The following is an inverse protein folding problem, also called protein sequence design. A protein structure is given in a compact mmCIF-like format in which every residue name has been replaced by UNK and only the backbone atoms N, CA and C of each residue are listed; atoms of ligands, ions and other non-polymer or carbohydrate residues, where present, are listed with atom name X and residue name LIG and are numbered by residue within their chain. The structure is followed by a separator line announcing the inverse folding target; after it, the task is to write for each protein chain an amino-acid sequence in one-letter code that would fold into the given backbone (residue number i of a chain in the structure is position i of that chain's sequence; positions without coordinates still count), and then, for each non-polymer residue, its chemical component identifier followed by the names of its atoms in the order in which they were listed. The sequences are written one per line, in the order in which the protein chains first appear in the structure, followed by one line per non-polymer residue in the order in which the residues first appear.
data_IF_073929879554
#
_entry.id   IF_073929879554
#
_cell.length_a   1.000
_cell.length_b   1.000
_cell.length_c   1.000
_cell.angle_alpha   90.00
_cell.angle_beta   90.00
_cell.angle_gamma   90.00
#
_symmetry.space_group_name_H-M   'P 1'
#
loop_
_entity.id
_entity.type
_entity.pdbx_description
1 polymer ?
#
# COMPACT_ATOMS: atom_id res chain seq x y z
N UNK A 1 -6.31 -42.24 22.06
CA UNK A 1 -7.18 -41.35 22.67
C UNK A 1 -8.61 -41.53 22.38
N UNK A 2 -9.79 -42.20 22.60
CA UNK A 2 -11.18 -41.95 22.03
C UNK A 2 -11.33 -40.39 21.29
N UNK A 3 -11.43 -40.23 20.05
CA UNK A 3 -12.01 -39.42 19.02
C UNK A 3 -13.35 -38.99 19.39
N UNK A 4 -13.48 -37.58 20.03
CA UNK A 4 -14.89 -36.96 20.17
C UNK A 4 -15.07 -36.54 18.94
N UNK A 5 -15.94 -37.34 18.28
CA UNK A 5 -16.49 -37.13 16.63
C UNK A 5 -18.01 -36.21 16.83
N UNK A 6 -18.20 -35.85 18.30
CA UNK A 6 -19.67 -35.12 17.93
C UNK A 6 -18.82 -33.63 18.10
N UNK A 7 -17.34 -33.43 19.11
CA UNK A 7 -16.52 -32.46 19.22
C UNK A 7 -16.22 -32.06 17.47
N UNK A 8 -15.98 -33.09 17.19
CA UNK A 8 -14.95 -32.79 15.77
C UNK A 8 -16.13 -32.03 14.86
N UNK A 9 -16.74 -32.42 14.52
CA UNK A 9 -18.45 -32.10 13.86
C UNK A 9 -18.36 -30.91 14.10
N UNK A 10 -18.54 -30.61 15.78
CA UNK A 10 -18.81 -28.89 15.81
C UNK A 10 -18.14 -28.01 15.37
N UNK A 11 -16.70 -28.43 15.24
CA UNK A 11 -15.74 -27.22 15.15
C UNK A 11 -15.39 -27.69 13.79
N UNK A 12 -15.94 -28.74 12.83
CA UNK A 12 -15.85 -27.73 11.46
C UNK A 12 -17.44 -27.54 11.26
N UNK A 13 -18.26 -27.07 11.78
CA UNK A 13 -19.16 -27.13 11.31
C UNK A 13 -19.37 -25.28 11.04
N UNK A 14 -18.37 -24.69 12.21
CA UNK A 14 -17.99 -23.84 12.35
C UNK A 14 -17.17 -22.98 11.04
N UNK A 15 -16.11 -24.08 10.76
CA UNK A 15 -15.29 -23.92 9.72
C UNK A 15 -15.48 -23.72 8.44
N UNK A 16 -16.45 -24.82 7.98
CA UNK A 16 -16.83 -25.03 6.72
C UNK A 16 -18.52 -24.23 6.51
N UNK A 17 -19.12 -23.68 7.69
CA UNK A 17 -20.54 -23.41 7.35
C UNK A 17 -21.01 -24.40 6.73
N UNK A 18 -21.25 -24.84 6.49
CA UNK A 18 -22.22 -26.28 5.79
C UNK A 18 -22.20 -27.24 6.10
N UNK A 19 -23.32 -27.91 6.55
CA UNK A 19 -22.93 -29.81 7.16
C UNK A 19 -23.16 -30.40 6.19
N UNK A 20 -23.45 -30.34 4.70
CA UNK A 20 -23.01 -31.55 3.75
C UNK A 20 -21.85 -31.71 3.70
N UNK A 21 -20.95 -30.25 3.34
CA UNK A 21 -19.45 -30.59 3.19
C UNK A 21 -18.97 -31.20 4.75
N UNK A 22 -19.39 -31.05 5.82
CA UNK A 22 -18.77 -31.40 6.92
C UNK A 22 -18.84 -33.00 7.14
N UNK A 23 -20.47 -33.67 6.82
CA UNK A 23 -20.56 -34.88 6.25
C UNK A 23 -19.57 -35.71 5.60
N UNK A 24 -19.23 -34.90 4.51
CA UNK A 24 -18.53 -34.90 2.96
C UNK A 24 -17.42 -35.70 3.26
N UNK A 25 -16.45 -33.69 4.36
CA UNK A 25 -15.30 -33.94 4.92
C UNK A 25 -14.82 -35.52 5.78
N UNK A 26 -15.77 -35.79 6.40
CA UNK A 26 -15.94 -37.05 7.79
C UNK A 26 -15.76 -38.01 7.25
N UNK A 27 -16.32 -38.30 6.35
CA UNK A 27 -16.40 -39.43 5.01
C UNK A 27 -15.40 -39.34 4.13
N UNK A 28 -14.59 -38.14 3.97
CA UNK A 28 -13.21 -38.36 3.17
C UNK A 28 -12.19 -38.52 4.11
N UNK A 29 -12.07 -38.18 5.31
CA UNK A 29 -10.65 -37.64 5.83
C UNK A 29 -10.51 -37.99 7.06
N UNK A 30 -11.81 -38.66 7.62
CA UNK A 30 -12.34 -39.10 9.20
C UNK A 30 -12.33 -38.18 10.01
N UNK A 31 -12.57 -37.96 11.35
CA UNK A 31 -12.90 -37.25 11.93
C UNK A 31 -11.80 -36.15 12.73
N UNK A 32 -11.01 -35.98 11.92
CA UNK A 32 -9.73 -35.50 11.94
C UNK A 32 -9.97 -34.02 11.53
N UNK A 33 -9.63 -33.14 12.57
CA UNK A 33 -9.29 -31.52 11.82
C UNK A 33 -8.10 -31.23 11.52
N UNK A 34 -7.61 -30.83 10.01
CA UNK A 34 -7.06 -30.94 9.44
C UNK A 34 -7.16 -29.62 8.25
N UNK A 35 -6.49 -28.28 8.50
CA UNK A 35 -6.31 -27.71 7.61
C UNK A 35 -6.63 -27.41 6.25
N UNK A 36 -5.40 -28.36 6.13
CA UNK A 36 -5.18 -28.37 4.43
C UNK A 36 -6.44 -28.70 3.84
N UNK A 37 -7.05 -30.39 4.39
CA UNK A 37 -8.52 -31.22 3.41
C UNK A 37 -9.45 -29.79 3.98
N UNK A 38 -9.65 -29.00 4.69
CA UNK A 38 -10.95 -28.68 5.05
C UNK A 38 -10.41 -27.18 3.52
N UNK A 39 -9.05 -26.62 3.46
CA UNK A 39 -9.17 -25.62 2.08
C UNK A 39 -9.46 -26.24 0.91
N UNK A 40 -8.91 -27.95 0.99
CA UNK A 40 -9.41 -28.63 -0.68
C UNK A 40 -10.74 -29.00 -0.66
N UNK A 41 -11.64 -28.86 0.48
CA UNK A 41 -13.29 -29.09 -0.05
C UNK A 41 -13.80 -27.67 -0.24
N UNK A 42 -13.34 -26.37 0.61
CA UNK A 42 -13.64 -25.27 -0.08
C UNK A 42 -13.64 -25.04 -1.61
N UNK A 43 -12.19 -25.17 -2.00
CA UNK A 43 -12.19 -25.24 -3.36
C UNK A 43 -12.98 -26.01 -4.15
N UNK A 44 -13.05 -27.15 -4.11
CA UNK A 44 -13.63 -27.81 -4.95
C UNK A 44 -15.37 -28.16 -4.74
N UNK A 45 -15.91 -27.31 -3.88
CA UNK A 45 -17.16 -26.86 -3.82
C UNK A 45 -17.97 -25.80 -4.20
N UNK A 46 -17.25 -25.44 -5.55
CA UNK A 46 -17.83 -24.39 -5.92
C UNK A 46 -18.01 -22.82 -5.28
N UNK A 47 -17.33 -22.86 -3.85
CA UNK A 47 -17.47 -21.89 -2.72
C UNK A 47 -16.13 -20.94 -3.64
N UNK A 48 -16.68 -19.60 -4.59
CA UNK A 48 -15.52 -18.62 -4.65
C UNK A 48 -14.65 -18.17 -3.78
N UNK A 49 -13.09 -19.23 -4.68
CA UNK A 49 -12.25 -19.15 -3.87
C UNK A 49 -11.34 -18.06 -5.16
N UNK A 50 -12.16 -16.62 -4.36
CA UNK A 50 -11.67 -15.52 -4.78
C UNK A 50 -10.89 -15.52 -5.81
N UNK A 51 -10.83 -15.10 -6.88
CA UNK A 51 -10.16 -15.49 -7.93
C UNK A 51 -8.67 -14.13 -7.63
N UNK A 52 -7.63 -15.15 -7.71
CA UNK A 52 -6.81 -14.54 -6.74
C UNK A 52 -6.41 -13.01 -7.85
N UNK A 53 -5.66 -11.85 -7.82
CA UNK A 53 -5.09 -10.77 -8.07
C UNK A 53 -5.71 -10.12 -9.39
N UNK A 54 -6.42 -8.81 -8.49
CA UNK A 54 -6.28 -7.66 -8.43
C UNK A 54 -7.14 -7.01 -9.93
N UNK A 55 -7.71 -8.61 -10.65
CA UNK A 55 -8.23 -7.96 -12.12
C UNK A 55 -9.85 -7.32 -12.25
N UNK A 56 -10.07 -6.84 -13.00
CA UNK A 56 -11.44 -5.81 -12.99
C UNK A 56 -12.01 -6.65 -13.27
N UNK A 57 -13.17 -7.12 -12.19
CA UNK A 57 -14.35 -8.62 -12.80
C UNK A 57 -15.08 -8.08 -13.41
N UNK A 58 -15.44 -6.99 -13.77
CA UNK A 58 -16.51 -5.88 -14.23
C UNK A 58 -17.94 -6.35 -14.32
N UNK A 59 -18.26 -6.96 -12.57
CA UNK A 59 -19.70 -7.14 -12.25
C UNK A 59 -19.38 -6.45 -11.07
N UNK A 60 -20.85 -5.80 -10.91
CA UNK A 60 -20.73 -4.94 -9.68
C UNK A 60 -20.79 -3.43 -9.91
N UNK A 61 -21.59 -2.48 -9.05
CA UNK A 61 -21.29 -1.18 -9.12
C UNK A 61 -19.47 -0.54 -8.95
N UNK A 62 -19.52 0.78 -9.85
CA UNK A 62 -18.26 1.31 -9.30
C UNK A 62 -17.72 1.71 -7.89
N UNK A 63 -16.43 1.46 -7.87
CA UNK A 63 -16.10 1.57 -6.73
C UNK A 63 -15.32 3.07 -6.62
N UNK A 64 -15.20 3.97 -7.82
CA UNK A 64 -14.91 5.08 -7.19
C UNK A 64 -15.76 6.51 -8.34
N UNK A 65 -15.57 7.72 -7.67
CA UNK A 65 -16.29 8.60 -7.98
C UNK A 65 -15.61 9.65 -8.06
N UNK A 66 -15.46 10.67 -9.02
CA UNK A 66 -15.20 12.19 -9.13
C UNK A 66 -15.05 12.92 -8.54
N UNK A 67 -14.06 13.88 -8.24
CA UNK A 67 -14.76 15.21 -6.98
C UNK A 67 -13.30 16.50 -7.98
N UNK A 68 -13.76 17.05 -8.53
CA UNK A 68 -12.90 18.55 -8.86
C UNK A 68 -11.90 19.08 -8.07
N UNK A 69 -10.42 19.13 -8.45
CA UNK A 69 -9.73 19.93 -7.37
C UNK A 69 -9.06 21.18 -8.26
N UNK A 70 -8.58 22.17 -7.75
CA UNK A 70 -7.97 23.04 -8.23
C UNK A 70 -5.86 22.98 -7.88
N UNK A 71 -5.47 23.63 -8.85
CA UNK A 71 -3.94 23.18 -8.79
C UNK A 71 -3.09 24.29 -7.95
N UNK A 72 -2.36 23.88 -7.03
CA UNK A 72 -1.53 25.36 -6.28
C UNK A 72 -0.65 25.55 -6.96
N UNK A 73 0.02 25.17 -7.83
CA UNK A 73 1.22 25.48 -8.41
C UNK A 73 1.01 26.28 -9.72
N UNK A 74 -0.12 25.97 -10.65
CA UNK A 74 -0.41 26.91 -11.48
C UNK A 74 -2.07 27.41 -11.61
N UNK A 75 -2.69 27.12 -10.87
CA UNK A 75 -3.81 28.03 -10.72
C UNK A 75 -5.29 27.27 -11.84
N UNK A 76 -4.89 25.91 -12.51
CA UNK A 76 -5.45 25.09 -13.16
C UNK A 76 -6.93 24.41 -12.40
N UNK A 77 -8.01 25.26 -12.70
CA UNK A 77 -9.37 24.95 -11.84
C UNK A 77 -9.75 23.53 -12.51
N UNK A 78 -10.86 22.86 -12.02
CA UNK A 78 -11.47 21.65 -12.52
C UNK A 78 -10.86 20.29 -13.12
N UNK A 79 -9.84 20.29 -11.81
CA UNK A 79 -8.85 18.84 -12.02
C UNK A 79 -9.20 17.71 -11.33
N UNK A 80 -9.66 16.64 -12.30
CA UNK A 80 -10.52 15.48 -12.21
C UNK A 80 -9.53 14.73 -11.05
N UNK A 81 -10.14 14.18 -10.23
CA UNK A 81 -9.56 13.14 -8.67
C UNK A 81 -10.04 12.10 -9.03
N UNK A 82 -9.66 11.25 -8.84
CA UNK A 82 -11.18 9.84 -8.06
C UNK A 82 -10.50 9.43 -6.89
N UNK A 83 -11.63 9.13 -6.26
CA UNK A 83 -12.07 8.70 -4.68
C UNK A 83 -12.62 7.49 -4.58
N UNK A 84 -12.24 6.33 -3.77
CA UNK A 84 -13.05 5.10 -3.24
C UNK A 84 -14.37 5.83 -2.49
N UNK A 85 -15.18 4.94 -3.02
CA UNK A 85 -16.54 5.36 -2.17
C UNK A 85 -16.05 4.38 -0.59
N UNK A 86 -16.63 4.76 0.28
CA UNK A 86 -16.43 4.34 1.60
C UNK A 86 -16.65 3.01 1.36
N UNK A 87 -16.05 1.82 2.10
CA UNK A 87 -16.20 0.53 2.09
C UNK A 87 -16.72 -0.46 1.21
N UNK A 88 -16.30 0.45 -0.41
CA UNK A 88 -16.68 -0.39 -1.49
C UNK A 88 -15.28 -0.90 -2.13
N UNK A 89 -14.03 -0.75 -1.36
CA UNK A 89 -13.19 -2.26 -1.53
C UNK A 89 -12.15 -2.67 -0.16
N UNK A 90 -12.00 -3.69 -0.06
CA UNK A 90 -11.83 -4.20 1.21
C UNK A 90 -10.16 -4.13 0.87
N UNK A 91 -9.04 -3.46 1.48
CA UNK A 91 -8.22 -3.75 1.55
C UNK A 91 -7.01 -4.19 1.69
N UNK A 92 -6.40 -5.23 1.39
CA UNK A 92 -5.86 -6.29 1.89
C UNK A 92 -4.17 -6.32 1.80
N UNK A 93 -3.35 -6.23 2.87
CA UNK A 93 -2.27 -5.80 3.06
C UNK A 93 -1.31 -6.60 2.73
N UNK A 94 -0.44 -7.25 1.90
CA UNK A 94 1.13 -8.70 1.83
C UNK A 94 2.08 -7.73 2.03
N UNK A 95 3.17 -9.04 2.21
CA UNK A 95 4.23 -8.86 3.25
C UNK A 95 5.29 -7.49 2.92
N UNK A 96 5.15 -7.13 1.61
CA UNK A 96 5.64 -5.74 0.90
C UNK A 96 5.02 -4.19 2.02
N UNK A 97 4.19 -4.87 2.67
CA UNK A 97 2.82 -3.84 2.85
C UNK A 97 2.31 -2.95 1.44
N UNK A 98 2.46 -4.05 0.72
CA UNK A 98 1.87 -3.37 -0.64
C UNK A 98 0.13 -3.95 -0.89
N UNK A 99 -0.79 -2.84 -0.70
CA UNK A 99 -2.22 -2.76 -0.44
C UNK A 99 -2.86 -3.51 -2.06
N UNK A 100 -3.72 -4.74 -1.93
CA UNK A 100 -4.68 -5.28 -2.76
C UNK A 100 -5.37 -5.08 -2.82
N UNK A 101 -6.86 -4.55 -3.50
CA UNK A 101 -7.62 -4.37 -3.45
C UNK A 101 -9.18 -5.13 -4.00
N UNK A 102 -10.12 -5.49 -2.91
CA UNK A 102 -10.99 -6.83 -3.22
C UNK A 102 -12.01 -6.00 -3.06
N UNK A 103 -13.61 -5.87 -4.50
CA UNK A 103 -14.66 -5.70 -4.16
C UNK A 103 -15.53 -6.22 -3.09
N UNK A 104 -15.85 -5.38 -2.55
CA UNK A 104 -16.79 -5.24 -0.99
C UNK A 104 -18.19 -4.48 -1.42
N UNK A 105 -19.19 -5.38 -0.97
CA UNK A 105 -20.83 -4.16 -0.94
C UNK A 105 -20.93 -4.32 -1.94
N UNK A 106 -21.21 -5.56 -3.13
CA UNK A 106 -21.05 -5.24 -4.60
C UNK A 106 -20.77 -4.95 -5.25
N UNK A 107 -19.66 -3.77 -4.90
CA UNK A 107 -18.70 -3.17 -6.24
C UNK A 107 -17.81 -4.12 -6.33
N UNK A 108 -17.24 -3.52 -7.68
CA UNK A 108 -16.23 -4.58 -8.55
C UNK A 108 -15.05 -4.31 -7.79
N UNK A 109 -14.57 -5.28 -8.13
CA UNK A 109 -12.57 -5.00 -8.28
C UNK A 109 -12.02 -4.33 -8.73
N UNK A 110 -11.07 -3.24 -8.42
CA UNK A 110 -10.56 -2.49 -8.92
C UNK A 110 -8.56 -2.41 -8.42
N UNK A 111 -7.97 -2.11 -9.44
CA UNK A 111 -6.87 -1.98 -8.80
C UNK A 111 -6.32 -0.19 -8.58
N UNK A 112 -6.98 0.22 -7.51
CA UNK A 112 -7.22 1.71 -7.35
C UNK A 112 -5.75 2.28 -7.17
N UNK A 113 -4.74 1.72 -7.01
CA UNK A 113 -3.44 2.17 -7.19
C UNK A 113 -2.92 2.90 -8.68
N UNK A 114 -3.67 2.45 -9.50
CA UNK A 114 -3.45 3.30 -10.65
C UNK A 114 -4.55 4.67 -11.23
N UNK A 115 -5.61 4.38 -10.09
CA UNK A 115 -6.25 5.59 -10.43
C UNK A 115 -5.99 7.10 -9.47
N UNK A 116 -5.17 6.56 -7.76
CA UNK A 116 -4.98 7.10 -6.84
C UNK A 116 -4.24 8.49 -6.90
N UNK A 117 -3.14 8.41 -7.90
CA UNK A 117 -2.62 9.97 -7.93
C UNK A 117 -3.49 10.67 -9.26
N UNK A 118 -3.63 12.25 -8.31
CA UNK A 118 -4.30 12.77 -9.54
C UNK A 118 -3.23 13.55 -9.67
N UNK A 119 -3.56 14.00 -11.50
CA UNK A 119 -2.17 15.13 -11.86
C UNK A 119 -2.94 16.03 -12.41
N UNK A 120 -2.12 17.29 -12.31
CA UNK A 120 -2.66 18.56 -13.04
C UNK A 120 -2.38 18.67 -14.50
N UNK A 121 -2.91 18.31 -15.38
CA UNK A 121 -2.72 18.57 -17.08
C UNK A 121 -2.17 19.71 -17.77
N UNK A 122 -1.99 20.66 -16.97
CA UNK A 122 -1.39 21.68 -17.17
C UNK A 122 0.47 22.11 -17.08
N UNK A 123 0.22 21.54 -15.65
CA UNK A 123 2.02 21.98 -14.83
C UNK A 123 2.24 20.60 -14.77
N UNK A 124 1.54 19.03 -14.75
CA UNK A 124 2.23 18.11 -14.39
C UNK A 124 2.47 17.77 -12.69
N UNK A 125 2.11 18.90 -11.92
CA UNK A 125 1.53 18.65 -10.39
C UNK A 125 0.99 17.32 -10.22
N UNK A 126 1.63 16.38 -9.49
CA UNK A 126 0.54 14.74 -9.03
C UNK A 126 0.74 14.61 -7.62
N UNK A 127 -0.26 14.47 -7.56
CA UNK A 127 -0.55 13.83 -5.63
C UNK A 127 -1.53 12.57 -5.65
N UNK A 128 -1.16 11.43 -4.62
CA UNK A 128 -2.20 11.02 -3.93
C UNK A 128 -2.88 11.52 -2.97
N UNK A 129 -2.68 12.45 -2.65
CA UNK A 129 -3.27 13.61 -1.44
C UNK A 129 -4.36 14.69 -2.00
N UNK A 130 -5.51 14.25 -1.69
CA UNK A 130 -6.45 15.74 -2.53
C UNK A 130 -6.09 16.88 -1.39
N UNK A 131 -5.27 17.03 -0.33
CA UNK A 131 -5.18 18.00 0.37
C UNK A 131 -4.06 18.67 -0.05
N UNK A 132 -3.13 18.12 -0.79
CA UNK A 132 -2.05 19.00 -1.53
C UNK A 132 -2.67 19.71 -3.16
N UNK A 133 -3.98 19.56 -3.16
CA UNK A 133 -4.47 20.49 -3.89
C UNK A 133 -5.67 21.43 -3.09
N UNK A 134 -5.71 22.65 -4.14
CA UNK A 134 -7.06 23.09 -3.37
C UNK A 134 -8.11 23.00 -3.66
N UNK A 135 -9.10 22.42 -2.72
CA UNK A 135 -10.50 21.94 -2.51
C UNK A 135 -11.87 22.70 -2.42
N UNK A 136 -12.76 22.90 -2.82
CA UNK A 136 -13.77 23.86 -2.61
C UNK A 136 -14.33 23.10 -1.19
N UNK A 137 -14.33 23.71 -0.39
CA UNK A 137 -15.53 23.18 0.95
C UNK A 137 -16.86 23.53 0.34
N UNK A 138 -17.58 22.28 0.81
CA UNK A 138 -19.01 22.37 -0.14
C UNK A 138 -20.03 23.25 1.01
N UNK A 139 -19.57 22.90 2.34
CA UNK A 139 -20.41 23.64 3.40
C UNK A 139 -20.69 25.56 3.49
N UNK A 140 -19.06 25.72 3.27
CA UNK A 140 -18.85 27.37 3.67
C UNK A 140 -18.76 28.01 1.82
N UNK A 141 -18.85 26.68 0.81
CA UNK A 141 -18.29 27.49 -0.90
C UNK A 141 -17.28 28.12 -0.70
N UNK A 142 -16.12 27.52 0.10
CA UNK A 142 -14.61 28.58 0.25
C UNK A 142 -13.44 28.00 -0.70
N UNK A 143 -12.79 28.46 -0.87
CA UNK A 143 -11.30 27.80 -1.17
C UNK A 143 -10.45 27.10 0.27
N UNK A 144 -10.52 26.22 0.07
CA UNK A 144 -9.23 25.09 1.50
C UNK A 144 -8.16 25.37 0.71
N UNK A 145 -7.15 25.76 1.33
CA UNK A 145 -6.35 25.95 0.21
C UNK A 145 -4.73 24.60 0.33
N UNK A 146 -4.24 24.87 -0.37
CA UNK A 146 -2.99 23.17 -0.63
C UNK A 146 -2.19 23.37 1.21
N UNK A 147 -2.00 22.19 1.43
CA UNK A 147 -1.33 22.04 2.95
C UNK A 147 0.38 22.34 2.78
N UNK A 148 0.75 21.83 0.95
CA UNK A 148 2.08 22.57 0.79
C UNK A 148 1.98 23.56 0.61
N UNK A 149 3.17 24.10 1.44
CA UNK A 149 3.87 25.77 1.84
C UNK A 149 4.26 26.60 0.47
N UNK A 150 4.32 27.46 0.58
CA UNK A 150 4.16 28.54 -0.77
C UNK A 150 5.59 28.46 -0.67
N UNK A 151 6.75 28.34 -0.47
CA UNK A 151 8.20 27.75 -0.54
C UNK A 151 8.29 26.84 -1.70
N UNK A 152 8.02 25.70 -1.25
CA UNK A 152 8.15 24.19 -2.15
C UNK A 152 7.34 24.72 -3.19
N UNK A 153 6.15 25.27 -3.30
CA UNK A 153 5.12 25.24 -4.54
C UNK A 153 5.92 26.58 -5.65
N UNK A 154 6.81 27.08 -5.16
CA UNK A 154 7.49 27.94 -6.10
C UNK A 154 8.26 27.72 -6.63
N UNK A 155 9.58 26.51 -6.11
CA UNK A 155 10.24 25.72 -6.47
C UNK A 155 9.44 24.58 -7.39
N UNK A 156 8.17 24.27 -7.15
CA UNK A 156 7.74 23.22 -7.75
C UNK A 156 7.08 24.01 -9.38
N UNK A 157 7.05 25.27 -9.09
CA UNK A 157 6.55 26.11 -10.40
C UNK A 157 7.79 26.72 -11.30
N UNK A 158 9.24 27.01 -10.78
CA UNK A 158 10.18 26.44 -11.40
C UNK A 158 10.51 25.55 -12.25
N UNK A 159 10.21 24.30 -11.47
CA UNK A 159 10.63 22.86 -12.37
C UNK A 159 9.43 22.47 -13.30
N UNK A 160 8.90 23.21 -13.60
CA UNK A 160 7.57 22.47 -14.75
C UNK A 160 8.44 22.17 -15.47
N UNK A 161 9.20 22.15 -16.20
CA UNK A 161 9.96 22.26 -17.59
C UNK A 161 10.71 20.59 -17.00
N UNK A 162 11.20 20.39 -16.10
CA UNK A 162 11.76 19.40 -15.64
C UNK A 162 10.53 18.13 -15.95
N UNK A 163 9.44 18.17 -15.29
CA UNK A 163 8.25 17.72 -15.30
C UNK A 163 7.45 17.36 -17.02
N UNK A 164 7.66 18.11 -17.19
CA UNK A 164 7.58 18.32 -19.14
C UNK A 164 8.08 17.34 -19.82
N UNK A 165 9.46 17.36 -19.23
CA UNK A 165 10.66 16.63 -19.96
C UNK A 165 10.71 14.92 -20.04
N UNK A 166 9.65 14.42 -18.84
CA UNK A 166 9.78 13.14 -18.37
C UNK A 166 8.89 12.87 -19.59
N UNK A 167 7.66 13.14 -19.86
CA UNK A 167 6.60 12.60 -20.14
C UNK A 167 6.85 12.20 -21.74
N UNK A 168 8.12 13.05 -22.36
CA UNK A 168 9.19 12.80 -23.50
C UNK A 168 7.67 12.96 -25.14
N UNK A 169 7.14 11.71 -25.31
CA UNK A 169 6.50 12.13 -26.53
C UNK A 169 4.67 12.41 -25.91
N UNK A 170 4.54 12.26 -24.79
CA UNK A 170 3.10 12.48 -24.68
C UNK A 170 2.32 14.03 -24.81
N UNK A 171 1.32 13.71 -26.01
CA UNK A 171 1.00 15.90 -26.32
C UNK A 171 -0.18 15.68 -25.68
N UNK A 172 -1.21 14.37 -25.37
CA UNK A 172 -2.50 15.03 -24.80
C UNK A 172 -2.55 13.97 -23.22
N UNK A 173 -1.94 15.34 -22.18
CA UNK A 173 -1.88 14.86 -20.55
C UNK A 173 -3.52 14.96 -20.25
N UNK A 174 -4.35 15.14 -21.07
CA UNK A 174 -5.91 15.60 -20.10
C UNK A 174 -6.39 14.47 -20.35
N UNK A 175 -5.96 13.58 -21.71
CA UNK A 175 -6.59 11.93 -22.11
C UNK A 175 -5.62 11.47 -21.26
N UNK A 176 -4.53 11.51 -21.42
CA UNK A 176 -3.67 10.26 -21.03
C UNK A 176 -3.72 9.61 -19.80
N UNK A 177 -3.68 11.01 -18.80
CA UNK A 177 -4.06 10.87 -17.18
C UNK A 177 -5.60 10.64 -16.59
N UNK A 178 -6.69 10.42 -17.77
CA UNK A 178 -7.85 10.06 -17.64
C UNK A 178 -8.41 8.30 -17.30
N UNK A 179 -9.42 8.06 -16.61
CA UNK A 179 -9.61 6.74 -16.58
C UNK A 179 -10.41 6.14 -17.89
N UNK A 180 -10.20 5.10 -18.44
CA UNK A 180 -9.35 4.25 -17.73
C UNK A 180 -7.80 3.99 -17.97
N UNK A 181 -7.49 4.16 -17.12
CA UNK A 181 -5.93 4.71 -16.84
C UNK A 181 -5.46 3.07 -16.80
N UNK A 182 -4.38 3.18 -17.79
CA UNK A 182 -3.64 2.47 -18.20
C UNK A 182 -2.41 2.47 -17.23
N UNK A 183 -1.45 1.59 -17.55
CA UNK A 183 -0.12 1.34 -16.30
C UNK A 183 0.59 2.26 -16.71
N UNK A 184 1.23 2.36 -17.90
CA UNK A 184 2.16 2.98 -18.50
C UNK A 184 2.02 4.59 -17.39
N UNK A 185 0.63 5.23 -17.99
CA UNK A 185 0.29 6.92 -17.39
C UNK A 185 0.21 6.33 -15.76
N UNK A 186 -0.31 5.57 -15.10
CA UNK A 186 0.05 5.37 -13.75
C UNK A 186 1.52 5.13 -13.46
N UNK A 187 2.35 4.93 -13.87
CA UNK A 187 3.84 4.89 -14.04
C UNK A 187 4.31 6.29 -13.89
N UNK A 188 3.78 6.60 -14.75
CA UNK A 188 4.30 8.21 -14.87
C UNK A 188 3.41 9.66 -13.54
N UNK A 189 2.19 8.79 -12.99
CA UNK A 189 1.71 9.65 -12.84
C UNK A 189 2.33 9.38 -10.83
N UNK A 190 3.14 8.49 -10.25
CA UNK A 190 3.94 8.11 -9.67
C UNK A 190 5.27 8.92 -9.58
N UNK A 191 5.93 8.73 -11.38
CA UNK A 191 7.42 9.38 -11.19
C UNK A 191 6.99 10.70 -11.23
N UNK A 192 5.98 11.31 -11.29
CA UNK A 192 5.68 12.87 -11.43
C UNK A 192 5.42 13.60 -9.59
N UNK A 193 4.61 12.46 -8.41
CA UNK A 193 4.82 12.48 -7.52
C UNK A 193 6.31 12.53 -6.31
N UNK A 194 7.05 11.75 -7.53
CA UNK A 194 8.22 11.40 -6.58
C UNK A 194 8.93 12.78 -7.32
N UNK A 195 8.99 13.15 -8.20
CA UNK A 195 9.55 14.66 -8.65
C UNK A 195 9.24 15.38 -7.48
N UNK A 196 7.56 15.34 -7.00
CA UNK A 196 7.18 16.54 -6.35
C UNK A 196 7.61 16.33 -4.71
N UNK A 197 8.13 14.89 -4.47
CA UNK A 197 8.11 14.79 -2.90
C UNK A 197 9.50 14.79 -2.89
N UNK A 198 10.70 15.06 -3.97
CA UNK A 198 12.04 15.64 -3.79
C UNK A 198 11.96 16.69 -3.72
N UNK A 199 11.18 17.78 -4.25
CA UNK A 199 10.76 19.26 -3.91
C UNK A 199 10.81 19.47 -2.40
N UNK A 200 9.50 18.53 -1.53
CA UNK A 200 9.47 18.17 -0.19
C UNK A 200 10.70 18.14 0.67
N UNK A 201 11.46 16.65 0.39
CA UNK A 201 12.60 16.68 0.90
C UNK A 201 13.63 17.34 0.98
N UNK A 202 14.04 18.31 -0.32
CA UNK A 202 14.73 19.59 -0.44
C UNK A 202 14.27 20.24 0.77
N UNK A 203 12.94 20.47 1.50
CA UNK A 203 12.74 21.43 2.11
C UNK A 203 12.00 21.30 3.89
N UNK A 204 13.17 19.97 3.87
CA UNK A 204 12.82 19.06 5.09
C UNK A 204 11.31 18.90 5.38
N UNK A 205 10.40 18.65 4.67
CA UNK A 205 9.25 18.23 4.96
C UNK A 205 9.06 17.25 5.61
N UNK A 206 8.04 17.01 6.35
CA UNK A 206 7.70 15.89 7.54
C UNK A 206 7.44 14.58 6.46
N UNK A 207 7.28 13.30 6.51
CA UNK A 207 7.05 12.31 5.63
C UNK A 207 8.00 12.27 4.34
N UNK A 208 8.32 13.45 3.89
CA UNK A 208 8.92 13.22 2.51
C UNK A 208 9.55 11.91 1.54
N UNK A 209 10.76 11.54 2.69
CA UNK A 209 11.41 10.54 2.47
C UNK A 209 10.77 9.40 2.45
N UNK A 210 9.95 8.94 3.57
CA UNK A 210 8.45 7.99 3.54
C UNK A 210 7.65 8.16 1.98
N UNK A 211 7.42 9.01 1.92
CA UNK A 211 6.68 9.30 0.42
C UNK A 211 7.30 8.67 -0.64
N UNK A 212 8.62 9.20 -0.66
CA UNK A 212 9.22 8.67 -1.83
C UNK A 212 9.58 6.99 -1.93
N UNK A 213 9.94 6.66 -0.64
CA UNK A 213 9.65 5.22 -0.43
C UNK A 213 8.43 4.26 -1.00
N UNK A 214 7.15 4.30 -0.46
CA UNK A 214 6.05 4.37 -0.80
C UNK A 214 5.45 4.80 -2.30
N UNK A 215 5.97 5.97 -2.74
CA UNK A 215 5.68 6.01 -4.23
C UNK A 215 6.34 4.63 -5.13
N UNK A 216 7.71 4.68 -4.61
CA UNK A 216 9.07 3.72 -4.93
C UNK A 216 7.89 2.13 -5.09
N UNK A 217 7.46 1.76 -4.43
CA UNK A 217 6.47 0.38 -4.04
C UNK A 217 5.61 0.42 -4.46
N UNK A 218 4.81 1.72 -5.00
CA UNK A 218 3.47 1.45 -6.05
C UNK A 218 4.11 0.60 -7.24
N UNK A 219 5.11 2.18 -7.80
CA UNK A 219 5.91 1.76 -9.26
C UNK A 219 6.08 0.22 -9.08
N UNK A 220 7.11 -0.09 -7.98
CA UNK A 220 7.27 -1.70 -8.36
C UNK A 220 5.84 -2.74 -8.52
N UNK A 221 5.30 -2.50 -7.92
CA UNK A 221 3.75 -3.87 -8.20
C UNK A 221 2.86 -2.99 -9.52
N UNK A 222 3.21 -2.10 -9.89
CA UNK A 222 2.64 -1.61 -11.58
C UNK A 222 3.49 -2.73 -12.01
N UNK A 223 4.71 -2.42 -12.07
CA UNK A 223 5.95 -3.32 -12.96
C UNK A 223 5.71 -5.13 -12.60
N UNK A 224 5.45 -5.23 -11.21
CA UNK A 224 5.38 -6.37 -11.59
C UNK A 224 4.12 -7.23 -12.10
N UNK A 225 2.96 -6.42 -11.75
CA UNK A 225 1.64 -7.00 -12.71
C UNK A 225 1.81 -6.84 -13.94
N UNK A 226 2.77 -6.18 -14.77
CA UNK A 226 3.02 -6.20 -15.82
C UNK A 226 4.25 -7.20 -16.38
N UNK A 227 4.55 -7.59 -15.42
CA UNK A 227 5.69 -8.81 -15.75
C UNK A 227 7.20 -8.73 -15.78
N UNK A 228 7.29 -6.96 -15.78
CA UNK A 228 8.18 -6.31 -15.84
C UNK A 228 9.15 -6.33 -14.74
N UNK A 229 10.53 -6.28 -14.69
CA UNK A 229 11.94 -5.70 -13.85
C UNK A 229 11.65 -4.97 -12.90
N UNK A 230 11.39 -4.84 -11.60
CA UNK A 230 10.80 -4.19 -10.78
C UNK A 230 11.92 -3.92 -9.21
N UNK A 231 13.20 -4.45 -10.19
CA UNK A 231 14.20 -4.43 -8.86
C UNK A 231 14.96 -3.22 -8.71
N UNK A 232 15.52 -2.78 -9.72
CA UNK A 232 15.97 -1.04 -9.25
C UNK A 232 14.77 -0.33 -8.41
N UNK A 233 13.60 -0.25 -8.81
CA UNK A 233 12.66 0.37 -8.31
C UNK A 233 12.52 0.10 -6.95
N UNK A 234 12.63 -1.15 -6.52
CA UNK A 234 13.09 -1.77 -4.95
C UNK A 234 14.15 -1.43 -4.41
N UNK A 235 15.23 -1.15 -5.00
CA UNK A 235 16.26 -0.72 -4.55
C UNK A 235 15.98 0.66 -4.12
N UNK A 236 15.57 1.56 -5.17
CA UNK A 236 15.15 3.28 -4.67
C UNK A 236 14.43 3.33 -3.47
N UNK A 237 13.57 2.39 -3.19
CA UNK A 237 12.31 2.28 -2.09
C UNK A 237 13.41 2.12 -0.94
N UNK A 238 14.35 1.22 -1.05
CA UNK A 238 15.35 0.98 0.25
C UNK A 238 16.31 2.17 0.66
N UNK A 239 16.52 2.89 -0.23
CA UNK A 239 17.34 4.12 -0.05
C UNK A 239 16.20 4.93 0.72
N UNK A 240 15.63 5.15 0.23
CA UNK A 240 14.81 6.41 0.61
C UNK A 240 14.23 6.14 1.92
N UNK A 241 13.74 4.90 2.43
CA UNK A 241 13.70 4.49 3.28
C UNK A 241 14.53 4.03 4.48
N UNK A 242 16.07 4.07 3.79
CA UNK A 242 17.15 4.20 4.79
C UNK A 242 17.11 5.48 5.13
N UNK A 243 17.09 6.42 4.24
CA UNK A 243 17.34 8.13 4.41
C UNK A 243 16.22 8.77 5.28
N UNK A 244 15.14 8.27 5.07
CA UNK A 244 14.10 8.60 6.03
C UNK A 244 14.29 8.11 7.73
N UNK A 245 14.95 6.61 7.70
CA UNK A 245 15.12 6.43 9.13
C UNK A 245 16.13 7.07 9.77
N UNK A 246 17.49 7.39 9.11
CA UNK A 246 18.73 7.98 9.63
C UNK A 246 18.36 9.45 10.04
N UNK A 247 17.63 9.86 8.91
CA UNK A 247 17.24 11.24 9.47
C UNK A 247 16.09 11.53 10.34
N UNK A 248 15.45 10.81 10.51
CA UNK A 248 13.74 10.75 11.57
C UNK A 248 13.08 11.63 10.93
N UNK A 249 12.91 11.37 9.64
CA UNK A 249 11.83 12.32 8.74
C UNK A 249 10.47 12.11 8.93
N UNK A 250 9.88 10.64 9.70
CA UNK A 250 8.79 10.19 10.57
C UNK A 250 8.18 10.98 10.96
N UNK A 251 7.14 11.40 11.16
CA UNK A 251 6.16 12.23 11.82
C UNK A 251 5.67 11.27 13.26
N UNK A 252 5.59 10.18 12.98
CA UNK A 252 5.13 9.02 14.25
C UNK A 252 6.42 8.11 14.21
N UNK A 253 6.15 7.75 15.34
CA UNK A 253 6.97 6.05 16.11
C UNK A 253 6.51 5.05 15.14
N UNK A 254 4.68 4.75 14.98
CA UNK A 254 4.29 4.02 14.17
C UNK A 254 5.00 3.83 12.62
N UNK A 255 5.22 5.13 12.07
CA UNK A 255 5.98 5.29 10.58
C UNK A 255 7.08 4.81 10.78
N UNK A 256 7.73 5.09 11.54
CA UNK A 256 9.41 4.44 11.61
C UNK A 256 9.47 3.07 11.95
N UNK A 257 8.77 2.39 12.72
CA UNK A 257 8.56 1.23 12.84
C UNK A 257 8.03 0.32 11.45
N UNK A 258 6.90 1.16 10.72
CA UNK A 258 6.96 0.99 9.15
C UNK A 258 7.83 0.60 7.72
N UNK A 259 9.10 1.67 8.45
CA UNK A 259 9.76 1.82 7.39
C UNK A 259 11.01 0.62 7.65
N UNK A 260 11.52 0.44 8.73
CA UNK A 260 12.36 -0.37 9.70
C UNK A 260 11.79 -2.15 9.19
N UNK A 261 10.10 -2.28 9.33
CA UNK A 261 9.95 -3.32 8.27
C UNK A 261 9.95 -3.56 7.34
N UNK A 262 9.58 -2.54 6.25
CA UNK A 262 10.20 -2.25 4.91
C UNK A 262 10.72 -2.78 4.50
N UNK A 263 12.47 -2.00 4.69
CA UNK A 263 14.02 -2.33 5.01
C UNK A 263 14.44 -3.72 4.79
N UNK A 264 13.75 -4.12 5.56
CA UNK A 264 14.03 -6.01 6.11
C UNK A 264 13.13 -6.77 4.44
N UNK A 265 12.24 -6.27 4.82
CA UNK A 265 11.17 -6.99 3.64
C UNK A 265 11.64 -7.04 2.27
N UNK A 266 11.78 -5.42 2.02
CA UNK A 266 12.75 -5.40 0.19
C UNK A 266 14.14 -6.03 0.60
N UNK A 267 14.95 -5.98 1.64
CA UNK A 267 16.34 -6.32 1.46
C UNK A 267 16.11 -8.11 1.09
N UNK A 268 15.13 -8.58 2.21
CA UNK A 268 14.76 -10.06 1.48
C UNK A 268 14.23 -10.38 0.07
N UNK A 269 13.16 -10.07 -0.08
CA UNK A 269 12.65 -10.02 -1.76
C UNK A 269 13.36 -9.59 -2.67
N UNK A 270 15.10 -9.09 -2.30
CA UNK A 270 15.92 -9.24 -3.06
C UNK A 270 16.80 -9.86 -2.86
N UNK A 271 16.59 -11.27 -2.08
CA UNK A 271 17.83 -12.17 -1.97
C UNK A 271 18.97 -11.53 -1.49
N UNK A 272 18.92 -10.49 -0.39
CA UNK A 272 19.63 -9.77 0.16
C UNK A 272 19.98 -9.69 1.61
N UNK A 273 19.78 -11.19 2.58
CA UNK A 273 19.53 -11.39 4.08
C UNK A 273 20.54 -10.91 4.83
N UNK A 274 21.58 -10.69 4.32
CA UNK A 274 22.93 -10.37 5.37
C UNK A 274 22.93 -8.69 5.20
N UNK A 275 21.89 -7.91 4.35
CA UNK A 275 21.78 -6.40 4.77
C UNK A 275 20.59 -5.98 5.21
N UNK A 276 19.53 -7.59 5.16
CA UNK A 276 18.03 -7.12 5.91
C UNK A 276 18.71 -7.20 7.53
N UNK A 277 19.52 -7.97 8.02
CA UNK A 277 19.83 -8.48 9.72
C UNK A 277 20.23 -7.46 10.51
N UNK A 278 21.16 -6.16 10.20
CA UNK A 278 21.35 -5.26 11.04
C UNK A 278 19.57 -4.56 11.34
N UNK A 279 18.72 -4.37 10.41
CA UNK A 279 17.53 -3.56 10.67
C UNK A 279 16.66 -4.91 11.62
N UNK A 280 16.89 -4.97 11.85
CA UNK A 280 15.79 -6.70 12.65
C UNK A 280 16.97 -6.11 14.11
N UNK A 281 18.07 -5.96 13.97
CA UNK A 281 18.89 -5.21 15.17
C UNK A 281 18.07 -3.80 15.45
N UNK A 282 18.06 -3.15 14.64
CA UNK A 282 17.83 -1.78 14.96
C UNK A 282 16.32 -1.85 16.09
N UNK A 283 15.52 -2.72 15.54
CA UNK A 283 14.27 -3.29 16.05
C UNK A 283 14.48 -3.32 17.75
N UNK A 284 15.23 -3.99 17.50
CA UNK A 284 15.60 -4.63 19.30
C UNK A 284 16.15 -3.33 20.02
N UNK A 285 17.02 -2.37 19.67
CA UNK A 285 17.49 -1.03 19.82
C UNK A 285 16.25 -0.19 20.31
N UNK A 286 15.23 -0.28 19.38
CA UNK A 286 14.55 1.02 19.48
C UNK A 286 13.40 0.11 20.84
N UNK A 287 13.27 -1.04 20.59
CA UNK A 287 12.16 -1.68 21.93
C UNK A 287 13.16 -1.82 23.24
N UNK A 288 14.48 -1.80 23.44
CA UNK A 288 15.34 -1.13 24.57
C UNK A 288 14.94 0.25 24.92
N UNK A 289 15.13 0.97 24.49
CA UNK A 289 14.87 2.35 24.97
C UNK A 289 13.49 2.27 25.11
N UNK A 290 12.53 1.88 24.48
CA UNK A 290 11.25 1.96 24.71
C UNK A 290 10.55 1.41 25.87
N UNK A 291 11.12 0.13 26.24
CA UNK A 291 10.54 -0.15 27.57
C UNK A 291 11.41 0.67 28.61
N UNK A 292 12.80 0.84 28.41
CA UNK A 292 13.54 1.93 29.69
C UNK A 292 13.00 3.38 29.71
N UNK A 293 12.63 4.25 28.88
CA UNK A 293 11.55 5.11 29.00
C UNK A 293 10.22 4.61 29.77
N UNK A 294 9.47 3.13 29.50
CA UNK A 294 8.48 2.97 29.86
C UNK A 294 8.85 2.62 31.36
N UNK A 295 9.56 2.56 31.54
CA UNK A 295 10.28 2.12 33.38
C UNK A 295 9.97 3.47 34.24
N UNK A 296 10.00 4.96 33.31
CA UNK A 296 9.51 6.21 33.75
C UNK A 296 8.58 6.44 33.54
N UNK A 297 7.96 5.83 32.53
CA UNK A 297 6.41 6.83 31.91
C UNK A 297 6.03 5.71 31.68
N UNK A 298 4.95 4.93 32.79
CA UNK A 298 4.22 3.55 32.20
C UNK A 298 3.20 4.31 30.79
N UNK A 299 2.57 5.60 30.73
CA UNK A 299 2.11 5.86 29.27
C UNK A 299 2.66 5.44 27.85
N UNK A 300 3.61 5.03 28.07
CA UNK A 300 4.27 4.84 26.50
C UNK A 300 4.01 3.20 26.11
N UNK A 301 3.26 3.30 24.91
CA UNK A 301 2.63 1.81 24.23
C UNK A 301 4.03 1.26 23.71
N UNK A 302 4.19 0.47 24.16
CA UNK A 302 5.15 -0.91 23.46
C UNK A 302 4.92 -1.51 22.78
N UNK A 303 3.28 -2.03 22.91
CA UNK A 303 1.83 -2.94 22.36
C UNK A 303 2.61 -3.39 20.43
N UNK A 304 2.46 -1.63 20.17
CA UNK A 304 2.77 -1.60 18.51
C UNK A 304 4.34 -1.67 18.33
N UNK A 305 5.55 -1.73 19.06
CA UNK A 305 6.91 -2.00 18.61
C UNK A 305 6.80 -3.71 18.62
N UNK A 306 6.29 -4.12 19.38
CA UNK A 306 6.44 -5.65 20.17
C UNK A 306 5.39 -5.85 18.84
N UNK A 307 4.34 -5.25 17.76
CA UNK A 307 3.51 -6.39 16.74
C UNK A 307 4.92 -5.79 15.59
N UNK A 308 5.17 -5.32 15.15
CA UNK A 308 5.92 -4.64 13.99
C UNK A 308 6.96 -5.65 14.32
N UNK A 309 8.29 -6.08 15.55
CA UNK A 309 9.60 -6.57 15.57
C UNK A 309 8.90 -8.34 15.27
N UNK A 310 7.80 -8.74 15.85
CA UNK A 310 7.37 -10.40 15.55
C UNK A 310 7.09 -10.28 13.91
N UNK A 311 6.28 -9.33 13.45
CA UNK A 311 5.81 -9.34 12.01
C UNK A 311 7.66 -9.52 11.38
N UNK A 312 7.96 -8.76 11.69
CA UNK A 312 9.63 -8.83 11.19
C UNK A 312 10.49 -9.95 10.95
N UNK A 313 10.37 -10.86 12.34
CA UNK A 313 11.23 -11.60 12.74
C UNK A 313 10.18 -13.15 11.91
N UNK A 314 8.90 -12.91 11.98
CA UNK A 314 8.48 -14.06 11.11
C UNK A 314 8.74 -13.97 9.49
N UNK A 315 9.37 -12.67 9.35
CA UNK A 315 9.50 -12.60 7.75
C UNK A 315 10.68 -13.38 7.55
N UNK A 316 11.55 -13.08 8.82
CA UNK A 316 12.92 -13.53 9.00
C UNK A 316 13.33 -15.10 9.05
N UNK A 317 12.32 -15.47 9.73
CA UNK A 317 12.58 -17.26 9.99
C UNK A 317 11.76 -17.81 8.40
N UNK A 318 10.80 -17.51 7.57
CA UNK A 318 10.83 -17.78 6.45
C UNK A 318 11.57 -17.23 5.37
N UNK A 319 12.57 -16.61 5.55
CA UNK A 319 13.44 -15.85 4.73
C UNK A 319 13.82 -16.76 3.16
N UNK A 320 13.74 -17.89 3.40
CA UNK A 320 14.73 -19.26 2.71
C UNK A 320 13.00 -19.90 1.66
N UNK A 321 12.03 -19.51 2.08
CA UNK A 321 10.71 -20.09 1.19
C UNK A 321 11.09 -19.08 0.01
N UNK A 322 10.88 -19.96 -1.08
CA UNK A 322 10.70 -19.32 -2.92
C UNK A 322 9.00 -18.43 -2.88
N UNK A 323 8.20 -19.12 -2.36
CA UNK A 323 7.09 -18.22 -2.11
C UNK A 323 6.69 -17.09 -1.38
N UNK A 324 7.99 -16.62 -0.83
CA UNK A 324 7.92 -15.94 0.75
C UNK A 324 6.54 -14.83 0.24
N UNK A 325 7.14 -14.10 -1.09
CA UNK A 325 6.44 -13.10 -1.39
C UNK A 325 5.62 -13.21 -2.68
N UNK A 326 5.26 -13.96 -3.15
CA UNK A 326 4.29 -14.28 -4.21
C UNK A 326 2.65 -13.59 -3.79
#
# INVERSE_FOLDING_TARGET
MPIDVKEVKKRLVFLLKDENLVAEYIRRFGPVIDIKNIRTMKIGAGGDTAESEGEDTGKGEDPVYEITLNCPVCDRQNIISYELKAKSLQQIENRLLQVTYAGAMGHRTLDYDKLAVTVCPRCLFASPDKKDFITINKVINKPVPSQIPPNPILTLQEKIGERRAIMGSVVDFEKFFKRPRNDEAALFSYRLATLRAKVEAFYEMPNSLYKLGAYSLKMAKILKNRKEDDSQTLRDAIEYFKECFKNSNASSNSIEYRIVYSIVALHLKLKEPQKAHPYIGAFERIRTDLKAKQATDPSINITEIETWINKAKYLWEDREREDLFD
#
